data_IF_177225245321
#
_entry.id   IF_177225245321
#
_cell.length_a   1.000
_cell.length_b   1.000
_cell.length_c   1.000
_cell.angle_alpha   90.00
_cell.angle_beta   90.00
_cell.angle_gamma   90.00
#
_symmetry.space_group_name_H-M   'P 1'
#
loop_
_entity.id
_entity.type
_entity.pdbx_description
1 polymer ?
#
# COMPACT_ATOMS: atom_id res chain seq x y z
N UNK A 1 8.55 -38.03 22.60
CA UNK A 1 8.17 -36.65 21.94
C UNK A 1 6.80 -35.64 22.90
N UNK A 2 7.12 -34.53 22.84
CA UNK A 2 6.40 -33.47 23.36
C UNK A 2 4.88 -33.66 23.65
N UNK A 3 4.36 -34.81 23.34
CA UNK A 3 3.05 -35.46 23.95
C UNK A 3 2.87 -36.60 24.81
N UNK A 4 2.42 -36.24 26.00
CA UNK A 4 2.26 -37.76 26.66
C UNK A 4 0.80 -38.28 26.14
N UNK A 5 1.13 -39.20 25.42
CA UNK A 5 0.18 -40.43 24.94
C UNK A 5 0.55 -41.61 26.27
N UNK A 6 -0.66 -41.61 27.32
CA UNK A 6 -0.73 -42.71 28.36
C UNK A 6 -0.97 -44.29 27.43
N UNK A 7 -0.86 -43.99 26.25
CA UNK A 7 -0.98 -45.19 25.64
C UNK A 7 -0.53 -45.24 23.95
N UNK A 8 0.64 -45.93 23.67
CA UNK A 8 1.09 -45.02 22.18
C UNK A 8 0.68 -46.96 21.36
N UNK A 9 0.52 -47.78 21.79
CA UNK A 9 -0.33 -48.97 20.71
C UNK A 9 -1.53 -49.19 21.65
N UNK A 10 -2.30 -49.84 20.41
CA UNK A 10 -3.76 -49.97 21.00
C UNK A 10 -4.07 -51.25 19.50
N UNK A 11 -4.41 -52.63 20.60
CA UNK A 11 -4.78 -53.64 19.75
C UNK A 11 -6.32 -53.76 19.04
N UNK A 12 -6.09 -54.04 17.99
CA UNK A 12 -7.28 -54.03 17.46
C UNK A 12 -7.23 -55.26 16.62
N UNK A 13 -9.27 -55.98 16.19
CA UNK A 13 -9.63 -56.92 15.65
C UNK A 13 -10.76 -56.48 14.24
N UNK A 14 -10.19 -57.64 13.70
CA UNK A 14 -10.98 -56.90 12.31
C UNK A 14 -11.87 -58.48 12.08
N UNK A 15 -12.88 -58.04 11.10
CA UNK A 15 -13.90 -59.55 10.99
C UNK A 15 -13.55 -59.64 9.48
N UNK A 16 -13.87 -60.39 8.53
CA UNK A 16 -13.46 -60.73 7.45
C UNK A 16 -14.32 -59.16 6.42
N UNK A 17 -13.65 -58.64 5.58
CA UNK A 17 -13.91 -57.43 4.70
C UNK A 17 -14.70 -56.31 5.78
N UNK A 18 -14.09 -56.54 7.49
CA UNK A 18 -14.58 -55.36 8.25
C UNK A 18 -13.70 -54.48 8.51
N UNK A 19 -13.87 -53.19 9.29
CA UNK A 19 -13.31 -52.17 9.71
C UNK A 19 -13.35 -52.18 11.05
N UNK A 20 -12.42 -51.57 11.70
CA UNK A 20 -12.19 -51.24 13.24
C UNK A 20 -11.46 -49.81 12.94
N UNK A 21 -12.02 -48.60 14.07
CA UNK A 21 -12.11 -47.58 14.29
C UNK A 21 -10.88 -47.60 15.79
N UNK A 22 -9.84 -46.56 15.64
CA UNK A 22 -8.87 -46.98 16.93
C UNK A 22 -8.50 -44.78 17.17
N UNK A 23 -9.02 -44.57 18.01
CA UNK A 23 -8.95 -43.54 18.43
C UNK A 23 -8.17 -42.87 19.61
N UNK A 24 -7.01 -41.81 19.96
CA UNK A 24 -6.28 -41.39 20.75
C UNK A 24 -6.90 -39.81 21.21
N UNK A 25 -6.70 -39.41 22.10
CA UNK A 25 -7.00 -38.38 22.83
C UNK A 25 -5.67 -37.78 22.73
N UNK A 26 -5.19 -36.42 22.25
CA UNK A 26 -4.28 -35.65 22.33
C UNK A 26 -4.26 -34.76 23.14
N UNK A 27 -3.66 -34.19 24.03
CA UNK A 27 -3.59 -32.62 24.59
C UNK A 27 -2.48 -32.19 23.67
N UNK A 28 -2.86 -30.93 22.83
CA UNK A 28 -1.83 -29.99 22.06
C UNK A 28 -1.32 -29.05 22.54
N UNK A 29 0.37 -28.91 23.11
CA UNK A 29 0.94 -28.30 23.63
C UNK A 29 0.06 -26.75 23.36
N UNK A 30 0.38 -25.78 24.20
CA UNK A 30 0.32 -24.45 23.55
C UNK A 30 1.46 -23.34 22.59
N UNK A 31 2.34 -24.22 23.10
CA UNK A 31 4.09 -23.87 22.13
C UNK A 31 4.31 -24.46 20.78
N UNK A 32 3.08 -24.26 20.24
CA UNK A 32 3.65 -25.77 18.97
C UNK A 32 2.44 -25.28 18.08
N UNK A 33 3.05 -24.57 16.84
CA UNK A 33 2.84 -24.15 15.01
C UNK A 33 2.21 -25.80 14.71
N UNK A 34 2.57 -26.13 15.07
CA UNK A 34 2.25 -27.90 13.78
C UNK A 34 2.56 -29.01 14.66
N UNK A 35 1.81 -30.33 14.72
CA UNK A 35 2.10 -31.34 15.16
C UNK A 35 2.39 -32.27 14.21
N UNK A 36 3.46 -33.25 14.25
CA UNK A 36 3.37 -34.43 12.85
C UNK A 36 3.16 -35.73 13.42
N UNK A 37 1.82 -36.17 13.29
CA UNK A 37 1.47 -37.68 13.08
C UNK A 37 1.89 -38.85 12.86
N UNK A 38 1.94 -39.77 13.13
CA UNK A 38 2.53 -40.85 12.38
C UNK A 38 2.04 -42.38 13.04
N UNK A 39 1.25 -42.81 12.34
CA UNK A 39 0.06 -44.27 12.50
C UNK A 39 0.68 -45.13 11.50
N UNK A 40 1.19 -46.07 12.84
CA UNK A 40 1.31 -47.28 11.86
C UNK A 40 0.69 -48.77 12.78
N UNK A 41 0.34 -48.99 11.49
CA UNK A 41 -0.77 -50.59 11.51
C UNK A 41 0.04 -51.72 11.26
N UNK A 42 -0.36 -52.63 12.37
CA UNK A 42 0.97 -53.74 12.00
C UNK A 42 -0.11 -55.32 12.39
N UNK A 43 0.04 -55.96 11.21
CA UNK A 43 -1.19 -57.23 11.33
C UNK A 43 0.04 -58.30 11.24
N UNK A 44 0.34 -59.04 11.86
CA UNK A 44 1.57 -60.42 10.99
C UNK A 44 2.52 -59.47 10.58
N UNK A 45 2.88 -60.23 9.16
CA UNK A 45 3.71 -60.01 8.32
C UNK A 45 3.31 -58.57 7.42
N UNK A 46 2.06 -58.32 7.72
CA UNK A 46 1.84 -57.29 7.11
C UNK A 46 1.61 -55.79 7.69
N UNK A 47 1.98 -54.73 7.66
CA UNK A 47 2.19 -53.32 8.29
C UNK A 47 1.94 -52.21 6.97
N UNK A 48 1.29 -51.32 7.42
CA UNK A 48 0.75 -49.89 6.86
C UNK A 48 0.96 -48.80 7.70
N UNK A 49 1.42 -47.99 6.67
CA UNK A 49 1.07 -46.57 8.05
C UNK A 49 0.98 -45.38 7.15
N UNK A 50 0.53 -44.36 7.95
CA UNK A 50 0.38 -42.88 7.25
C UNK A 50 0.88 -42.03 8.04
N UNK A 51 1.72 -40.81 7.55
CA UNK A 51 2.24 -39.62 8.44
C UNK A 51 1.44 -38.71 7.80
N UNK A 52 0.72 -37.63 8.80
CA UNK A 52 0.02 -36.65 8.54
C UNK A 52 0.81 -35.40 9.44
N UNK A 53 1.31 -33.96 8.47
CA UNK A 53 1.29 -32.72 9.55
C UNK A 53 -0.29 -31.99 9.76
N UNK A 54 -0.47 -31.68 10.76
CA UNK A 54 -1.73 -31.00 11.05
C UNK A 54 -0.94 -29.75 11.45
N UNK A 55 -1.59 -28.52 11.09
CA UNK A 55 -1.38 -27.08 11.57
C UNK A 55 -2.26 -26.94 13.23
N UNK A 56 -1.20 -26.41 14.01
CA UNK A 56 -1.98 -25.71 15.16
C UNK A 56 -2.45 -24.46 15.08
N UNK A 57 -3.56 -24.30 15.10
CA UNK A 57 -3.88 -22.73 15.25
C UNK A 57 -3.92 -22.42 16.64
N UNK A 58 -3.16 -21.42 17.00
CA UNK A 58 -3.61 -20.86 18.48
C UNK A 58 -5.03 -19.77 18.64
N UNK A 59 -5.88 -20.24 19.31
CA UNK A 59 -6.92 -19.44 19.43
C UNK A 59 -6.72 -18.01 20.35
N UNK A 60 -6.11 -17.26 19.41
CA UNK A 60 -5.57 -16.00 19.72
C UNK A 60 -5.10 -14.66 18.66
N UNK A 61 -5.71 -13.58 18.51
CA UNK A 61 -5.61 -12.69 18.20
C UNK A 61 -4.31 -11.65 18.39
N UNK A 62 -3.65 -11.25 17.25
CA UNK A 62 -2.55 -10.51 17.24
C UNK A 62 -3.43 -9.38 17.44
N UNK A 63 -2.76 -8.06 18.80
CA UNK A 63 -3.53 -7.17 18.52
C UNK A 63 -1.85 -6.16 18.74
N UNK A 64 -1.90 -5.03 17.52
CA UNK A 64 -0.84 -4.00 17.67
C UNK A 64 -1.89 -2.79 18.35
N UNK A 65 -1.06 -2.30 18.86
CA UNK A 65 -0.97 -1.22 19.49
C UNK A 65 0.15 0.32 19.05
N UNK A 66 -0.30 0.91 18.57
CA UNK A 66 0.48 1.95 17.92
C UNK A 66 0.26 3.35 18.69
N UNK A 67 0.88 4.11 19.42
CA UNK A 67 1.42 5.22 19.97
C UNK A 67 2.19 6.28 19.22
N UNK A 68 1.98 7.40 18.20
CA UNK A 68 2.65 8.01 17.30
C UNK A 68 3.72 8.96 18.61
N UNK A 69 4.59 9.28 18.39
CA UNK A 69 5.73 9.91 19.08
C UNK A 69 5.92 11.13 17.94
N UNK A 70 5.57 12.42 18.63
CA UNK A 70 6.07 14.02 18.23
C UNK A 70 6.73 14.37 19.26
N UNK A 71 8.19 14.75 18.93
CA UNK A 71 8.95 15.48 19.83
C UNK A 71 9.26 16.84 18.98
N UNK A 72 9.42 17.73 19.19
CA UNK A 72 9.93 19.18 18.62
C UNK A 72 11.40 19.53 19.03
N UNK A 73 12.20 20.25 18.48
CA UNK A 73 13.37 20.65 18.91
C UNK A 73 13.34 21.17 20.36
N UNK A 74 13.84 20.83 21.07
CA UNK A 74 14.29 21.71 22.39
C UNK A 74 12.87 21.27 23.60
N UNK A 75 12.19 20.16 23.52
CA UNK A 75 11.14 19.54 24.35
C UNK A 75 11.78 17.91 24.84
N UNK A 76 10.79 17.86 26.05
CA UNK A 76 10.45 16.33 26.27
C UNK A 76 9.40 16.35 26.62
N UNK A 77 8.77 14.96 26.27
CA UNK A 77 7.39 14.14 26.14
C UNK A 77 7.66 12.89 26.85
N UNK A 78 6.81 12.41 27.58
CA UNK A 78 6.37 10.91 27.56
C UNK A 78 5.48 10.88 27.19
N UNK A 79 5.23 9.32 26.28
CA UNK A 79 4.19 8.65 25.95
C UNK A 79 4.34 7.80 26.69
N UNK A 80 2.58 6.95 27.12
CA UNK A 80 2.31 5.80 27.63
C UNK A 80 1.69 5.05 26.34
N UNK A 81 2.08 3.86 26.30
CA UNK A 81 1.02 2.64 25.86
C UNK A 81 -0.26 2.05 27.03
N UNK A 82 -1.26 2.92 26.94
CA UNK A 82 -2.16 2.89 28.05
C UNK A 82 -2.74 1.67 27.83
N UNK A 83 -3.20 0.96 26.66
CA UNK A 83 -3.90 -0.12 26.47
C UNK A 83 -2.87 -1.20 26.53
N UNK A 84 -1.53 -1.38 26.95
CA UNK A 84 -0.09 -1.99 27.63
C UNK A 84 -0.26 -2.34 28.66
N UNK A 85 -0.48 -1.04 29.25
CA UNK A 85 -0.13 -0.37 30.62
C UNK A 85 -1.35 -0.91 31.34
N UNK A 86 -2.99 -0.60 31.32
CA UNK A 86 -3.90 -1.07 31.81
C UNK A 86 -4.09 -2.85 31.40
N UNK A 87 -3.67 -3.79 31.00
CA UNK A 87 -3.78 -4.87 30.29
C UNK A 87 -4.03 -6.02 31.43
N UNK A 88 -5.30 -6.27 31.39
CA UNK A 88 -5.49 -6.96 32.45
C UNK A 88 -6.01 -8.72 32.29
N UNK A 89 -5.21 -9.13 30.62
CA UNK A 89 -5.76 -10.25 30.23
C UNK A 89 -4.39 -11.19 30.78
N UNK A 90 -5.07 -12.21 31.43
CA UNK A 90 -4.08 -13.48 32.12
C UNK A 90 -3.43 -14.36 30.97
N UNK A 91 -4.04 -14.04 29.39
CA UNK A 91 -3.61 -15.08 28.30
C UNK A 91 -2.88 -13.91 27.15
N UNK A 92 -2.23 -12.48 27.65
CA UNK A 92 -1.74 -12.10 27.02
C UNK A 92 -0.10 -12.27 26.96
N UNK A 93 0.65 -12.30 26.00
CA UNK A 93 2.35 -12.51 25.86
C UNK A 93 2.46 -11.53 24.90
N UNK A 94 3.30 -10.56 25.28
CA UNK A 94 4.52 -10.08 24.53
C UNK A 94 5.32 -10.52 23.26
N UNK A 95 4.26 -9.98 22.12
CA UNK A 95 5.50 -10.55 21.00
C UNK A 95 6.36 -10.01 20.45
N UNK A 96 6.31 -8.28 20.45
CA UNK A 96 7.48 -7.46 20.05
C UNK A 96 7.02 -6.14 20.99
N UNK A 97 7.92 -4.90 21.58
CA UNK A 97 7.96 -3.93 21.59
C UNK A 97 9.27 -2.91 20.07
N UNK A 98 8.17 -2.47 19.67
CA UNK A 98 9.60 -1.42 18.39
C UNK A 98 9.24 0.09 19.12
N UNK A 99 10.52 0.70 18.94
CA UNK A 99 10.44 1.84 18.63
C UNK A 99 10.63 1.83 17.63
N UNK A 100 10.45 2.83 16.99
CA UNK A 100 11.08 3.42 15.33
C UNK A 100 11.13 4.84 15.77
N UNK A 101 12.47 5.71 15.18
CA UNK A 101 12.89 6.69 15.42
C UNK A 101 13.11 7.16 14.22
N UNK A 102 12.90 8.09 13.50
CA UNK A 102 12.54 8.40 11.84
C UNK A 102 13.47 10.17 12.06
N UNK A 103 14.51 10.47 12.10
CA UNK A 103 15.31 11.62 12.22
C UNK A 103 15.11 12.36 11.09
N UNK A 104 14.80 12.00 9.55
CA UNK A 104 14.63 12.35 8.44
C UNK A 104 13.41 12.13 8.18
N UNK A 105 12.59 12.87 7.91
CA UNK A 105 10.87 12.39 7.35
C UNK A 105 10.70 12.08 5.63
N UNK A 106 12.21 12.34 4.68
CA UNK A 106 12.13 11.61 3.45
C UNK A 106 12.19 9.99 3.98
N UNK A 107 12.46 9.14 4.76
CA UNK A 107 11.99 7.76 5.33
C UNK A 107 11.04 7.62 5.13
N UNK A 108 9.88 7.82 6.10
CA UNK A 108 8.57 7.80 5.97
C UNK A 108 7.91 8.14 4.40
N UNK A 109 8.49 8.70 3.93
CA UNK A 109 8.01 8.49 2.29
C UNK A 109 8.66 7.59 1.25
N UNK A 110 9.95 7.36 1.61
CA UNK A 110 10.74 5.93 0.83
C UNK A 110 9.68 5.19 1.62
N UNK A 111 9.46 4.49 2.91
CA UNK A 111 8.72 3.41 3.66
C UNK A 111 7.35 2.93 2.68
N UNK A 112 6.45 4.34 2.37
CA UNK A 112 5.42 4.33 2.25
C UNK A 112 5.04 4.16 0.65
N UNK A 113 6.30 4.46 -0.20
CA UNK A 113 6.47 4.04 -1.99
C UNK A 113 5.73 2.70 -2.08
N UNK A 114 6.28 1.48 -1.29
CA UNK A 114 5.71 0.08 -1.98
C UNK A 114 4.70 -0.63 -2.24
N UNK A 115 3.87 0.69 -1.20
CA UNK A 115 2.47 0.40 -0.89
C UNK A 115 1.73 0.89 -2.18
N UNK A 116 2.24 1.61 -2.65
CA UNK A 116 1.42 2.08 -4.17
C UNK A 116 1.57 1.68 -5.04
N UNK A 117 2.86 0.40 -5.09
CA UNK A 117 2.81 -0.97 -6.08
C UNK A 117 2.19 -2.04 -6.01
N UNK A 118 1.62 -2.44 -4.43
CA UNK A 118 1.38 -3.52 -4.57
C UNK A 118 0.12 -3.66 -4.33
N UNK A 119 -0.75 -2.57 -5.43
CA UNK A 119 -2.48 -2.47 -5.68
C UNK A 119 -2.67 -3.44 -6.68
N UNK A 120 -3.15 -4.42 -6.80
CA UNK A 120 -3.57 -5.37 -7.91
C UNK A 120 -4.48 -4.59 -9.39
N UNK A 121 -5.18 -3.51 -8.37
CA UNK A 121 -6.63 -2.79 -8.87
C UNK A 121 -5.82 -1.87 -10.35
N UNK A 122 -6.72 -2.29 -11.70
CA UNK A 122 -5.84 -1.96 -12.72
C UNK A 122 -6.64 -0.40 -13.24
N UNK A 123 -7.61 0.31 -12.32
CA UNK A 123 -7.66 1.69 -12.08
C UNK A 123 -6.70 2.34 -12.27
N UNK A 124 -7.07 3.67 -13.24
CA UNK A 124 -5.94 4.84 -13.42
C UNK A 124 -5.80 5.25 -12.50
N UNK A 125 -6.14 5.84 -11.51
CA UNK A 125 -5.63 6.11 -10.19
C UNK A 125 -4.72 5.35 -9.45
N UNK A 126 -4.76 4.21 -9.97
CA UNK A 126 -3.65 2.94 -8.96
C UNK A 126 -2.23 2.99 -10.05
N UNK A 127 -3.21 3.06 -11.27
CA UNK A 127 -1.77 2.80 -12.58
C UNK A 127 -1.12 3.94 -12.21
N UNK A 128 -1.69 5.12 -12.14
CA UNK A 128 -0.88 6.18 -12.20
C UNK A 128 -0.10 6.41 -10.56
N UNK A 129 -0.91 6.15 -9.94
CA UNK A 129 0.19 6.03 -8.51
C UNK A 129 1.56 5.10 -8.36
N UNK A 130 1.08 4.23 -9.30
CA UNK A 130 2.73 2.90 -9.14
C UNK A 130 3.75 4.10 -10.18
N UNK A 131 3.19 4.13 -11.58
CA UNK A 131 4.22 5.33 -12.00
C UNK A 131 4.30 6.64 -11.06
N UNK A 132 4.17 7.33 -10.53
CA UNK A 132 3.97 8.27 -9.67
C UNK A 132 5.15 7.75 -8.14
N UNK A 133 4.97 6.62 -8.01
CA UNK A 133 5.85 6.18 -7.02
C UNK A 133 7.37 5.96 -7.41
N UNK A 134 7.11 5.23 -8.86
CA UNK A 134 8.85 5.47 -9.20
C UNK A 134 9.65 6.21 -9.76
N UNK A 135 8.69 7.12 -10.14
CA UNK A 135 9.32 8.37 -10.63
C UNK A 135 9.85 9.23 -9.23
N UNK A 136 8.78 9.12 -8.36
CA UNK A 136 9.44 9.79 -7.05
C UNK A 136 10.86 9.21 -6.56
N UNK A 137 10.65 7.32 -6.68
CA UNK A 137 11.76 6.79 -5.79
C UNK A 137 12.91 7.20 -6.82
N UNK A 138 13.23 7.15 -8.30
CA UNK A 138 13.74 7.84 -9.34
C UNK A 138 15.10 8.72 -8.39
N UNK A 139 14.13 9.85 -7.94
CA UNK A 139 14.59 11.20 -8.14
C UNK A 139 15.31 11.12 -6.66
N UNK A 140 14.92 10.51 -5.80
CA UNK A 140 15.39 10.19 -4.02
C UNK A 140 16.47 9.67 -4.45
N UNK A 141 16.45 9.01 -4.96
CA UNK A 141 17.95 8.40 -5.07
C UNK A 141 18.81 9.37 -6.17
N UNK A 142 18.40 9.40 -7.16
CA UNK A 142 19.54 10.62 -8.00
C UNK A 142 19.71 11.75 -6.95
N UNK A 143 18.77 12.10 -5.72
CA UNK A 143 19.36 12.92 -4.78
C UNK A 143 20.16 12.74 -3.81
N UNK A 144 20.13 11.72 -3.32
CA UNK A 144 20.85 10.80 -2.74
C UNK A 144 21.80 9.73 -2.70
N UNK A 145 22.41 9.77 -3.47
CA UNK A 145 23.44 8.44 -3.61
C UNK A 145 23.68 7.14 -3.04
N UNK A 146 24.07 8.22 -2.05
CA UNK A 146 24.18 6.77 -0.19
C UNK A 146 23.58 6.15 0.22
N UNK A 147 22.11 6.67 -0.08
CA UNK A 147 20.89 5.76 -0.26
C UNK A 147 21.40 4.13 -0.51
N UNK A 148 21.56 4.10 -2.04
CA UNK A 148 22.20 3.09 -3.03
C UNK A 148 23.21 2.38 -1.88
N UNK A 149 24.23 2.69 -1.51
CA UNK A 149 24.87 2.08 -0.95
C UNK A 149 24.57 0.99 0.40
N UNK A 150 23.65 2.16 1.47
CA UNK A 150 22.72 1.43 2.05
C UNK A 150 22.31 0.29 1.64
N UNK A 151 21.30 -0.15 1.04
CA UNK A 151 20.51 -0.48 0.18
C UNK A 151 21.46 -2.36 -0.21
N UNK A 152 22.66 -1.52 -0.97
CA UNK A 152 23.45 -2.56 -1.45
C UNK A 152 24.15 -3.25 -0.69
N UNK A 153 24.51 -2.78 1.02
CA UNK A 153 25.02 -3.28 1.59
C UNK A 153 23.93 -4.30 2.23
N UNK A 154 22.91 -3.81 2.61
CA UNK A 154 21.84 -4.64 3.54
C UNK A 154 21.51 -5.98 2.44
N UNK A 155 21.72 -6.28 1.30
CA UNK A 155 21.64 -7.00 0.05
C UNK A 155 22.58 -7.75 0.22
N UNK A 156 23.54 -7.49 -0.10
CA UNK A 156 25.13 -8.11 0.71
C UNK A 156 24.74 -8.81 1.44
N UNK A 157 24.64 -8.20 2.75
CA UNK A 157 24.47 -9.12 3.92
C UNK A 157 23.54 -10.10 4.35
N UNK A 158 22.63 -10.35 3.04
CA UNK A 158 21.34 -10.80 3.16
C UNK A 158 19.86 -10.56 3.73
N UNK A 159 20.40 -9.41 4.25
CA UNK A 159 18.76 -8.77 5.66
C UNK A 159 17.92 -8.38 4.70
N UNK A 160 17.90 -8.42 3.67
CA UNK A 160 16.71 -8.05 2.37
C UNK A 160 15.50 -9.58 2.28
N UNK A 161 16.54 -10.64 3.14
CA UNK A 161 15.72 -11.20 2.71
C UNK A 161 14.71 -12.07 4.10
N UNK A 162 13.57 -12.60 4.20
CA UNK A 162 12.95 -12.31 5.29
C UNK A 162 12.92 -14.22 5.74
N UNK A 163 12.87 -14.67 6.95
CA UNK A 163 13.19 -15.61 7.36
C UNK A 163 12.06 -16.70 7.01
N UNK A 164 11.12 -16.25 6.70
CA UNK A 164 9.77 -17.02 5.62
C UNK A 164 10.36 -17.85 4.14
N UNK A 165 11.19 -16.57 3.63
CA UNK A 165 11.37 -16.57 2.39
C UNK A 165 12.53 -17.98 2.25
N UNK A 166 12.98 -18.08 3.40
CA UNK A 166 14.23 -19.05 3.45
C UNK A 166 13.79 -20.34 3.58
N UNK A 167 12.65 -20.45 3.74
CA UNK A 167 11.78 -21.83 4.01
C UNK A 167 10.91 -21.69 3.74
N UNK A 168 10.95 -22.50 2.13
CA UNK A 168 9.32 -22.38 0.99
C UNK A 168 8.32 -23.41 1.84
N UNK A 169 8.24 -24.23 2.35
CA UNK A 169 7.41 -25.52 3.12
C UNK A 169 6.95 -25.10 3.98
N UNK A 170 7.72 -24.02 4.64
CA UNK A 170 6.95 -23.49 5.99
C UNK A 170 6.02 -22.08 5.05
N UNK A 171 6.35 -21.50 4.21
CA UNK A 171 6.30 -20.77 3.79
C UNK A 171 4.61 -21.05 3.31
N UNK A 172 4.34 -21.96 2.36
CA UNK A 172 3.18 -23.01 1.89
C UNK A 172 2.37 -23.08 2.60
N UNK A 173 2.16 -23.57 4.02
CA UNK A 173 1.64 -24.16 5.25
C UNK A 173 1.11 -22.97 5.92
N UNK A 174 2.19 -22.06 6.11
CA UNK A 174 1.81 -20.68 7.09
C UNK A 174 0.37 -19.74 6.09
N UNK A 175 0.68 -19.83 4.98
CA UNK A 175 0.38 -18.40 3.93
C UNK A 175 -1.51 -19.49 3.42
N UNK A 176 -1.39 -20.50 3.66
CA UNK A 176 -2.73 -21.33 3.30
C UNK A 176 -3.17 -21.33 4.83
N UNK A 177 -3.17 -21.33 6.10
CA UNK A 177 -3.56 -21.55 7.24
C UNK A 177 -4.15 -20.12 7.92
N UNK A 178 -2.79 -19.20 7.46
CA UNK A 178 -2.80 -17.90 8.47
C UNK A 178 -2.62 -16.56 8.01
N UNK A 179 -3.43 -15.76 6.61
CA UNK A 179 -3.39 -15.06 5.63
C UNK A 179 -3.16 -13.37 6.55
N UNK A 180 -3.17 -13.59 7.59
CA UNK A 180 -3.03 -12.29 8.31
C UNK A 180 -1.33 -12.42 9.06
N UNK A 181 -0.67 -13.35 8.46
CA UNK A 181 0.78 -13.36 8.81
C UNK A 181 1.50 -12.71 7.74
N UNK A 182 0.91 -12.74 6.40
CA UNK A 182 1.36 -12.08 5.28
C UNK A 182 1.44 -10.14 5.61
N UNK A 183 0.51 -10.20 6.87
CA UNK A 183 0.32 -8.31 6.96
C UNK A 183 1.30 -7.94 8.16
N UNK A 184 1.99 -9.06 8.96
CA UNK A 184 3.11 -9.07 10.03
C UNK A 184 4.50 -8.73 9.62
N UNK A 185 4.74 -7.27 8.79
CA UNK A 185 5.41 -6.37 7.95
C UNK A 185 6.92 -6.19 9.28
N UNK A 186 7.63 -7.00 9.10
CA UNK A 186 8.61 -6.45 9.58
C UNK A 186 9.79 -5.80 9.02
N UNK A 187 10.30 -5.54 9.24
CA UNK A 187 11.63 -4.39 8.67
C UNK A 187 12.39 -5.01 7.78
N UNK A 188 12.57 -6.31 7.84
CA UNK A 188 13.25 -6.96 6.96
C UNK A 188 12.42 -7.20 5.31
N UNK A 189 11.34 -7.32 5.65
CA UNK A 189 10.65 -7.52 4.49
C UNK A 189 10.24 -5.80 3.59
N UNK A 190 9.64 -4.82 4.73
CA UNK A 190 10.02 -3.56 4.11
C UNK A 190 10.87 -3.30 3.24
N UNK A 191 12.09 -3.61 4.40
CA UNK A 191 13.50 -3.41 3.24
C UNK A 191 13.50 -4.17 2.11
N UNK A 192 12.69 -5.34 1.70
CA UNK A 192 13.54 -6.47 0.73
C UNK A 192 12.31 -5.28 -0.48
N UNK A 193 11.16 -5.12 -0.08
CA UNK A 193 10.46 -4.29 -0.88
C UNK A 193 10.83 -2.98 -1.57
N UNK A 194 11.62 -2.19 -0.38
CA UNK A 194 12.48 -1.15 -1.26
C UNK A 194 13.04 -1.34 -2.18
N UNK A 195 14.23 -2.50 -1.67
CA UNK A 195 15.52 -2.97 -2.43
C UNK A 195 14.91 -3.45 -3.85
N UNK A 196 14.10 -4.00 -3.90
CA UNK A 196 13.34 -3.88 -5.38
C UNK A 196 12.96 -2.71 -6.13
N UNK A 197 12.69 -1.81 -5.22
CA UNK A 197 11.84 -0.62 -5.77
C UNK A 197 13.05 0.24 -6.20
N UNK A 198 14.22 -0.09 -5.90
CA UNK A 198 15.21 0.75 -5.98
C UNK A 198 16.10 0.13 -7.24
N UNK A 199 15.69 -1.25 -7.88
CA UNK A 199 16.66 -1.43 -8.53
C UNK A 199 16.72 -0.61 -9.97
N UNK A 200 17.63 -0.52 -10.29
CA UNK A 200 17.73 1.15 -11.28
C UNK A 200 17.40 0.42 -12.83
N UNK A 201 17.72 -0.96 -13.30
CA UNK A 201 16.90 -1.46 -14.25
C UNK A 201 15.44 -1.60 -14.43
N UNK A 202 14.60 -2.41 -13.21
CA UNK A 202 13.19 -2.39 -12.89
C UNK A 202 12.64 -1.64 -12.45
N UNK A 203 13.41 -0.27 -12.15
CA UNK A 203 12.78 0.93 -12.22
C UNK A 203 12.42 1.83 -13.29
N UNK A 204 13.60 1.89 -14.21
CA UNK A 204 13.02 2.08 -15.64
C UNK A 204 11.86 1.75 -16.34
N UNK A 205 12.17 0.08 -16.56
CA UNK A 205 11.56 -0.39 -17.43
C UNK A 205 9.94 -0.38 -16.58
N UNK A 206 10.02 -0.70 -15.58
CA UNK A 206 8.33 0.16 -14.60
C UNK A 206 7.69 1.54 -15.19
N UNK A 207 8.87 2.37 -14.95
CA UNK A 207 8.06 3.59 -15.06
C UNK A 207 7.41 3.75 -16.73
N UNK A 208 8.48 3.06 -17.87
CA UNK A 208 7.90 3.00 -19.14
C UNK A 208 6.27 2.07 -19.40
N UNK A 209 6.37 0.96 -18.46
CA UNK A 209 5.25 -0.15 -18.43
C UNK A 209 4.29 0.59 -17.87
N UNK A 210 4.41 1.00 -16.71
CA UNK A 210 2.87 1.91 -15.88
C UNK A 210 2.29 3.04 -16.46
N UNK A 211 3.25 3.38 -17.37
CA UNK A 211 3.07 5.01 -18.60
C UNK A 211 2.31 4.41 -19.35
N UNK A 212 2.34 3.23 -20.07
CA UNK A 212 2.02 2.75 -21.46
C UNK A 212 0.66 2.12 -20.76
N UNK A 213 0.46 1.79 -19.62
CA UNK A 213 -0.59 0.94 -19.34
C UNK A 213 -1.81 2.05 -19.04
N UNK A 214 -0.88 3.16 -18.07
CA UNK A 214 -2.13 4.84 -17.70
C UNK A 214 -2.56 5.10 -19.24
N UNK A 215 -1.54 5.11 -20.17
CA UNK A 215 -1.84 4.97 -21.34
C UNK A 215 -3.46 5.02 -22.32
N UNK A 216 -3.67 3.46 -21.92
CA UNK A 216 -4.48 3.03 -22.63
C UNK A 216 -5.62 3.05 -21.78
N UNK A 217 -5.98 3.97 -20.48
CA UNK A 217 -6.71 4.61 -19.86
C UNK A 217 -7.53 6.00 -20.20
N UNK A 218 -6.48 6.75 -21.13
CA UNK A 218 -6.84 7.87 -21.76
C UNK A 218 -7.43 7.64 -22.58
N UNK A 219 -8.91 7.95 -22.78
CA UNK A 219 -9.67 8.39 -23.72
C UNK A 219 -9.16 9.03 -24.82
N UNK A 220 -10.50 9.29 -26.28
CA UNK A 220 -10.05 9.90 -27.52
C UNK A 220 -10.47 11.69 -27.04
N UNK A 221 -11.08 11.94 -26.00
CA UNK A 221 -11.56 13.35 -25.42
C UNK A 221 -10.92 13.30 -24.72
N UNK A 222 -9.42 13.09 -24.15
CA UNK A 222 -8.64 13.47 -23.70
C UNK A 222 -8.24 13.69 -21.92
N UNK A 223 -9.76 12.44 -21.55
CA UNK A 223 -9.81 12.33 -19.74
C UNK A 223 -9.19 10.50 -19.69
N UNK A 224 -9.10 10.71 -18.59
CA UNK A 224 -8.94 9.16 -17.74
C UNK A 224 -10.57 8.77 -17.34
N UNK A 225 -10.49 7.57 -17.79
CA UNK A 225 -11.66 6.53 -17.09
C UNK A 225 -11.19 5.63 -15.91
N UNK A 226 -12.21 5.28 -15.16
CA UNK A 226 -11.83 4.52 -14.20
C UNK A 226 -11.20 3.15 -14.66
N UNK A 227 -11.86 2.48 -15.58
CA UNK A 227 -11.34 1.55 -16.48
C UNK A 227 -11.32 1.86 -17.85
N UNK A 228 -10.45 0.35 -18.29
CA UNK A 228 -10.72 0.51 -19.47
C UNK A 228 -11.97 0.06 -20.50
N UNK A 229 -12.36 1.02 -21.29
CA UNK A 229 -13.42 0.86 -22.35
C UNK A 229 -14.37 1.85 -21.05
N UNK A 230 -14.48 2.40 -20.19
CA UNK A 230 -15.67 3.18 -19.52
C UNK A 230 -15.35 4.85 -19.84
N UNK A 231 -16.37 5.61 -19.51
CA UNK A 231 -16.37 7.37 -20.08
C UNK A 231 -15.32 7.54 -19.29
N UNK A 232 -15.00 8.47 -19.42
CA UNK A 232 -13.99 9.63 -18.61
C UNK A 232 -14.74 10.19 -17.45
N UNK A 233 -13.88 10.26 -16.30
CA UNK A 233 -14.09 10.95 -15.19
C UNK A 233 -13.59 11.83 -14.66
N UNK A 234 -14.21 13.09 -14.78
CA UNK A 234 -13.77 14.12 -14.23
C UNK A 234 -12.79 14.14 -12.74
N UNK A 235 -13.47 13.21 -12.24
CA UNK A 235 -12.15 13.38 -10.61
C UNK A 235 -11.55 12.58 -11.15
N UNK A 236 -11.30 11.23 -11.82
CA UNK A 236 -9.91 10.73 -11.66
C UNK A 236 -8.78 11.58 -12.67
N UNK A 237 -9.63 12.28 -13.93
CA UNK A 237 -8.56 13.25 -14.66
C UNK A 237 -8.02 13.97 -14.11
N UNK A 238 -8.80 14.81 -13.11
CA UNK A 238 -8.26 15.67 -12.28
C UNK A 238 -7.25 15.60 -11.11
N UNK A 239 -7.54 14.26 -10.38
CA UNK A 239 -6.68 13.56 -9.61
C UNK A 239 -5.44 13.12 -10.39
N UNK A 240 -5.47 13.03 -11.52
CA UNK A 240 -4.43 12.63 -12.51
C UNK A 240 -3.50 13.86 -12.27
N UNK A 241 -4.09 14.88 -13.03
CA UNK A 241 -3.41 16.18 -13.80
C UNK A 241 -2.43 16.94 -12.39
N UNK A 242 -3.70 17.14 -10.97
CA UNK A 242 -3.44 17.31 -9.67
C UNK A 242 -1.93 16.63 -9.81
N UNK A 243 -2.23 15.41 -9.48
CA UNK A 243 -0.66 15.00 -8.65
C UNK A 243 0.14 15.10 -9.97
N UNK A 244 0.17 14.75 -10.98
CA UNK A 244 1.47 15.24 -11.90
C UNK A 244 2.25 16.66 -11.81
N UNK A 245 0.96 17.73 -11.65
CA UNK A 245 1.39 18.94 -11.42
C UNK A 245 2.53 19.31 -10.18
N UNK A 246 1.75 18.16 -9.18
CA UNK A 246 2.79 18.60 -7.63
C UNK A 246 3.89 17.61 -8.11
N UNK A 247 3.92 16.90 -8.40
CA UNK A 247 5.18 15.95 -8.70
C UNK A 247 6.05 16.91 -9.53
N UNK A 248 5.34 17.91 -10.89
CA UNK A 248 6.30 18.33 -11.60
C UNK A 248 7.34 19.53 -10.72
N UNK A 249 6.04 20.22 -9.86
CA UNK A 249 6.91 21.02 -8.71
C UNK A 249 7.79 20.85 -7.70
N UNK A 250 7.52 19.76 -7.34
CA UNK A 250 8.86 18.81 -6.33
C UNK A 250 9.75 18.44 -7.16
N UNK A 251 10.16 18.15 -8.14
CA UNK A 251 11.16 17.72 -9.02
C UNK A 251 11.45 19.30 -9.53
N UNK A 252 11.03 20.49 -9.53
CA UNK A 252 11.18 21.72 -9.84
C UNK A 252 11.63 21.91 -11.41
N UNK A 253 10.69 20.86 -11.98
CA UNK A 253 10.73 21.07 -13.53
C UNK A 253 11.13 19.93 -14.31
N UNK A 254 11.64 18.96 -13.57
CA UNK A 254 12.39 17.66 -13.86
C UNK A 254 11.40 16.53 -14.60
N UNK A 255 10.24 16.96 -14.44
CA UNK A 255 9.24 15.83 -14.68
C UNK A 255 9.04 15.77 -15.94
N UNK A 256 9.99 16.58 -17.00
CA UNK A 256 10.15 16.30 -18.50
C UNK A 256 11.46 15.04 -18.76
N UNK A 257 12.35 14.84 -17.80
CA UNK A 257 13.05 13.81 -17.95
C UNK A 257 12.24 12.13 -17.78
N UNK A 258 11.43 12.44 -17.17
CA UNK A 258 10.58 11.26 -17.70
C UNK A 258 9.47 11.41 -18.56
N UNK A 259 9.22 12.16 -19.54
CA UNK A 259 8.24 12.56 -20.14
C UNK A 259 8.76 12.62 -21.40
N UNK A 260 8.31 11.67 -22.48
CA UNK A 260 8.33 11.60 -24.03
C UNK A 260 7.20 12.88 -24.62
N UNK A 261 7.66 13.24 -25.78
CA UNK A 261 6.81 14.14 -26.56
C UNK A 261 5.26 13.26 -26.29
N UNK A 262 5.36 12.11 -26.05
CA UNK A 262 3.63 11.56 -26.42
C UNK A 262 2.97 11.96 -25.55
N UNK A 263 3.72 11.89 -23.92
CA UNK A 263 3.32 11.81 -23.08
C UNK A 263 3.18 13.46 -22.68
N UNK A 264 4.06 14.78 -22.94
CA UNK A 264 3.41 15.88 -22.91
C UNK A 264 2.42 15.80 -23.46
N UNK A 265 1.95 15.57 -24.57
CA UNK A 265 1.25 15.50 -25.44
C UNK A 265 -0.39 14.91 -24.51
N UNK A 266 -0.46 14.01 -24.02
CA UNK A 266 -1.19 13.09 -23.06
C UNK A 266 -1.74 14.40 -22.25
N UNK A 267 -0.70 15.01 -21.56
CA UNK A 267 -1.20 16.26 -20.30
C UNK A 267 -1.63 17.15 -20.88
N UNK A 268 -1.40 17.78 -22.28
CA UNK A 268 -1.89 18.68 -22.85
C UNK A 268 -3.89 18.26 -23.33
N UNK A 269 -3.90 17.35 -23.79
CA UNK A 269 -5.12 16.76 -23.86
C UNK A 269 -6.13 16.30 -22.55
N UNK A 270 -5.63 16.16 -21.54
CA UNK A 270 -5.92 16.29 -20.22
C UNK A 270 -6.22 17.74 -19.69
N UNK A 271 -5.30 18.67 -19.78
CA UNK A 271 -5.44 20.10 -19.66
C UNK A 271 -6.87 20.44 -20.52
N UNK A 272 -6.92 20.07 -21.76
CA UNK A 272 -7.99 20.77 -22.13
C UNK A 272 -9.53 19.90 -22.03
N UNK A 273 -8.94 18.44 -21.71
CA UNK A 273 -10.83 17.79 -20.84
C UNK A 273 -11.31 18.74 -19.49
N UNK A 274 -10.12 18.53 -18.81
CA UNK A 274 -10.80 19.04 -17.56
C UNK A 274 -11.14 20.23 -17.71
N UNK A 275 -10.50 21.22 -18.45
CA UNK A 275 -11.10 22.56 -19.25
C UNK A 275 -12.47 22.53 -19.40
N UNK A 276 -12.71 22.02 -20.13
CA UNK A 276 -13.93 21.72 -20.87
C UNK A 276 -14.89 20.81 -19.67
N UNK A 277 -14.67 20.49 -19.18
CA UNK A 277 -15.98 19.84 -18.12
C UNK A 277 -16.26 20.69 -16.77
N UNK A 278 -15.16 21.43 -16.57
CA UNK A 278 -15.73 22.43 -15.83
C UNK A 278 -16.25 23.82 -15.90
N UNK A 279 -15.94 24.01 -17.71
CA UNK A 279 -17.08 24.73 -17.76
C UNK A 279 -17.93 24.69 -18.36
N UNK A 280 -18.31 22.99 -18.69
CA UNK A 280 -19.44 22.82 -18.66
C UNK A 280 -20.61 22.59 -17.63
N UNK A 281 -19.80 22.33 -16.17
CA UNK A 281 -20.36 22.65 -15.04
C UNK A 281 -20.85 23.52 -14.65
N UNK A 282 -19.69 24.93 -14.89
CA UNK A 282 -19.69 26.05 -14.40
C UNK A 282 -21.28 26.74 -15.13
N UNK A 283 -21.71 26.25 -16.70
CA UNK A 283 -23.06 26.65 -17.49
C UNK A 283 -23.96 26.41 -16.72
N UNK A 284 -24.02 24.96 -16.02
CA UNK A 284 -24.97 24.99 -15.61
C UNK A 284 -24.95 25.26 -14.18
N UNK A 285 -24.38 25.71 -13.85
CA UNK A 285 -25.00 25.88 -12.18
C UNK A 285 -23.85 26.85 -11.40
N UNK A 286 -24.20 28.20 -12.15
CA UNK A 286 -23.90 29.58 -12.29
C UNK A 286 -23.18 30.07 -11.17
N UNK A 287 -24.54 29.95 -10.09
CA UNK A 287 -24.26 30.85 -8.80
C UNK A 287 -23.17 29.51 -7.12
N UNK A 288 -22.77 28.71 -7.75
CA UNK A 288 -22.43 27.71 -7.17
C UNK A 288 -20.29 27.93 -6.84
N UNK A 289 -19.74 29.14 -6.63
CA UNK A 289 -18.29 28.83 -7.18
C UNK A 289 -17.46 28.38 -6.00
N UNK A 290 -18.38 27.75 -5.04
CA UNK A 290 -17.29 27.40 -3.53
C UNK A 290 -17.80 26.16 -3.43
N UNK A 291 -18.47 25.23 -5.02
CA UNK A 291 -18.17 24.13 -5.05
C UNK A 291 -16.98 23.36 -5.11
N UNK A 292 -16.97 22.39 -4.47
CA UNK A 292 -15.24 21.42 -4.73
C UNK A 292 -14.89 21.65 -6.32
N UNK A 293 -16.12 21.27 -6.63
CA UNK A 293 -15.60 21.08 -8.66
C UNK A 293 -15.10 22.17 -8.60
N UNK A 294 -15.53 23.44 -9.04
CA UNK A 294 -14.54 24.55 -9.04
C UNK A 294 -13.21 24.94 -8.30
N UNK A 295 -13.34 24.50 -6.79
CA UNK A 295 -12.02 25.02 -6.09
C UNK A 295 -11.15 24.17 -6.49
N UNK A 296 -11.15 22.34 -6.42
CA UNK A 296 -10.32 21.75 -6.99
C UNK A 296 -9.86 21.85 -8.33
N UNK A 297 -10.34 22.18 -9.27
CA UNK A 297 -10.50 22.68 -10.89
C UNK A 297 -9.14 23.66 -10.48
N UNK A 298 -9.48 24.99 -9.90
CA UNK A 298 -8.81 25.40 -9.97
C UNK A 298 -6.90 25.87 -9.05
N UNK A 299 -7.36 24.94 -7.70
CA UNK A 299 -5.86 24.46 -7.23
C UNK A 299 -5.33 23.52 -8.16
N UNK A 300 -6.04 22.51 -9.02
CA UNK A 300 -4.98 21.95 -10.33
C UNK A 300 -4.57 22.79 -11.29
N UNK A 301 -5.09 23.50 -11.73
CA UNK A 301 -5.00 24.72 -13.13
C UNK A 301 -3.70 25.42 -12.46
N UNK A 302 -3.51 25.54 -11.32
CA UNK A 302 -2.15 26.59 -10.59
C UNK A 302 -1.13 26.08 -11.07
N UNK A 303 -1.14 24.81 -11.03
CA UNK A 303 0.31 24.09 -11.42
C UNK A 303 0.51 24.18 -12.68
N UNK A 304 -0.39 24.21 -13.80
CA UNK A 304 0.00 24.36 -14.95
C UNK A 304 -0.81 25.69 -16.02
N UNK A 305 -0.79 26.83 -15.13
CA UNK A 305 -1.04 28.15 -15.78
C UNK A 305 -0.42 28.28 -16.72
N UNK A 306 1.03 28.18 -16.07
CA UNK A 306 1.99 28.82 -16.73
C UNK A 306 2.77 28.44 -18.32
N UNK A 307 2.29 26.99 -18.57
CA UNK A 307 2.43 25.92 -19.33
C UNK A 307 1.09 25.75 -20.21
N UNK A 308 0.06 25.81 -19.61
CA UNK A 308 -1.01 25.63 -20.56
C UNK A 308 -1.97 27.23 -19.72
N UNK A 309 -2.12 28.28 -20.11
CA UNK A 309 -2.25 29.69 -19.81
C UNK A 309 -4.50 29.38 -18.98
N UNK A 310 -5.11 29.30 -18.56
CA UNK A 310 -6.38 29.57 -18.64
C UNK A 310 -7.07 30.23 -20.12
N UNK A 311 -7.93 29.71 -20.46
CA UNK A 311 -8.73 30.51 -21.56
C UNK A 311 -9.58 31.62 -20.77
N UNK A 312 -10.55 31.94 -21.48
CA UNK A 312 -11.93 33.43 -20.82
C UNK A 312 -12.16 33.22 -19.65
N UNK A 313 -13.37 31.29 -19.92
CA UNK A 313 -14.01 31.38 -19.31
C UNK A 313 -13.07 30.79 -17.96
N UNK A 314 -12.57 30.21 -17.65
CA UNK A 314 -11.77 30.16 -16.42
C UNK A 314 -10.83 30.75 -16.14
N UNK A 315 -10.75 31.93 -16.92
CA UNK A 315 -9.76 33.71 -15.93
C UNK A 315 -10.91 33.70 -15.02
N UNK A 316 -12.03 34.00 -16.25
CA UNK A 316 -13.75 34.38 -15.50
C UNK A 316 -13.85 33.83 -13.93
N UNK A 317 -13.78 32.89 -14.24
CA UNK A 317 -13.94 32.08 -12.83
C UNK A 317 -13.36 32.19 -11.97
N UNK A 318 -11.95 32.22 -11.99
CA UNK A 318 -11.29 32.30 -11.41
C UNK A 318 -11.13 33.75 -10.90
N UNK A 319 -11.51 35.03 -11.18
CA UNK A 319 -11.45 36.42 -11.09
C UNK A 319 -13.15 35.97 -9.91
N UNK A 320 -13.47 35.33 -10.55
CA UNK A 320 -15.34 35.47 -9.53
C UNK A 320 -14.96 35.00 -7.82
N UNK A 321 -14.05 33.58 -8.26
CA UNK A 321 -13.82 32.97 -6.72
C UNK A 321 -13.13 33.97 -5.91
N UNK A 322 -12.18 34.36 -6.73
CA UNK A 322 -10.80 35.24 -6.11
C UNK A 322 -12.07 36.39 -5.21
N UNK A 323 -12.99 37.27 -6.15
CA UNK A 323 -13.71 38.25 -5.95
C UNK A 323 -14.67 38.29 -4.48
N UNK A 324 -15.46 36.59 -4.50
CA UNK A 324 -15.98 36.64 -3.77
C UNK A 324 -15.53 36.14 -2.21
N UNK A 325 -14.12 35.83 -2.24
CA UNK A 325 -13.28 35.14 -1.49
C UNK A 325 -12.75 36.31 -0.60
N UNK A 326 -12.63 37.65 -0.76
CA UNK A 326 -12.67 38.90 0.29
C UNK A 326 -13.81 39.06 0.78
N UNK A 327 -14.73 38.66 0.95
CA UNK A 327 -16.06 38.87 1.49
C UNK A 327 -16.98 37.42 2.02
N UNK A 328 -16.37 36.13 1.96
CA UNK A 328 -16.71 35.25 2.39
C UNK A 328 -16.04 35.02 4.08
N UNK A 329 -17.19 34.13 4.32
CA UNK A 329 -16.80 34.11 6.16
C UNK A 329 -16.66 32.60 6.15
N UNK A 330 -15.85 32.06 6.87
CA UNK A 330 -15.62 30.51 7.29
C UNK A 330 -16.91 29.89 7.36
N UNK A 331 -18.73 30.03 7.82
CA UNK A 331 -19.16 29.54 7.60
C UNK A 331 -19.82 29.66 6.37
N UNK A 332 -19.50 30.22 5.50
CA UNK A 332 -20.12 29.77 4.13
C UNK A 332 -19.29 28.59 3.25
N UNK A 333 -18.26 27.97 3.73
CA UNK A 333 -17.74 26.53 3.81
C UNK A 333 -17.88 25.51 5.21
N UNK A 334 -17.83 24.32 3.80
CA UNK A 334 -17.65 22.96 4.61
C UNK A 334 -16.27 22.99 4.85
N UNK A 335 -16.03 22.05 5.99
CA UNK A 335 -15.00 21.23 6.35
C UNK A 335 -13.61 21.57 5.02
N UNK A 336 -13.97 20.38 4.38
CA UNK A 336 -13.86 19.63 3.25
C UNK A 336 -13.26 21.47 2.07
N UNK A 337 -14.85 22.35 1.50
CA UNK A 337 -14.50 23.28 1.19
C UNK A 337 -13.36 24.10 1.73
N UNK A 338 -13.50 24.56 3.36
CA UNK A 338 -12.65 25.66 3.78
C UNK A 338 -11.12 25.13 3.44
N UNK A 339 -10.54 24.02 3.61
CA UNK A 339 -9.02 23.30 3.50
C UNK A 339 -8.67 23.52 1.74
N UNK A 340 -9.86 23.03 0.84
CA UNK A 340 -9.15 23.65 -0.29
C UNK A 340 -9.51 25.07 -1.14
N UNK A 341 -10.01 25.90 -0.40
CA UNK A 341 -10.43 27.25 -0.38
C UNK A 341 -8.82 28.04 -0.05
N UNK A 342 -8.67 28.11 1.22
CA UNK A 342 -7.29 28.32 1.61
C UNK A 342 -5.62 27.63 0.52
#
# INVERSE_FOLDING_TARGET
GKFNLNEMQKAFSLAENGNAVVNWKVKVPNDVSSIVIKIVAKAGNFSDGEQKAIAVLPNRMLVTDAVPVFVKEGQTKTFVLENLKNNQSKTATNVSNTLELTTNPIWEVIFALPSLKNDNNLSADVVFNKWFADVLASEIFKANPKLKTVFDEYQAKGLLNSNLEKNQELKQLLLEETPWVLDAKNETEQMAKLARLFDANNMRNSINDDWSELKKLQNPDGGFSWYAGYPSSYYNSLYILKNLGRLNDWLKGNLADYQSTEQKEMVAQLVRYVDNEVNRFYEVKKENVWSNYVLDYLDTRHYWEKEYPLKSDGRKMKELVISKAKTAKITDFTFFGLHRAA
#
